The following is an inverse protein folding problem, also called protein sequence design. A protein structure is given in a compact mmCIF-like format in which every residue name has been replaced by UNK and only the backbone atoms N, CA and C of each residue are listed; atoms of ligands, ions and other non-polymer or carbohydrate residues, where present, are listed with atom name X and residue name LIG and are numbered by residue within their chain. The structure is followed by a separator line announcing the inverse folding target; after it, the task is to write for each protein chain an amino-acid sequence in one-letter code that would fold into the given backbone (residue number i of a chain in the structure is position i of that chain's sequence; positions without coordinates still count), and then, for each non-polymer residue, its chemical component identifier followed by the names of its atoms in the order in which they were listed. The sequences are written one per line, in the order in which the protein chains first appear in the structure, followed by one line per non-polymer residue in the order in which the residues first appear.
data_IF_068131959656
#
_entry.id   IF_068131959656
#
_cell.length_a   1.000
_cell.length_b   1.000
_cell.length_c   1.000
_cell.angle_alpha   90.00
_cell.angle_beta   90.00
_cell.angle_gamma   90.00
#
_symmetry.space_group_name_H-M   'P 1'
#
loop_
_entity.id
_entity.type
_entity.pdbx_description
1 polymer ?
#
# COMPACT_ATOMS: atom_id res chain seq x y z
N UNK A 1 7.11 -8.70 2.49
CA UNK A 1 8.10 -7.74 2.58
C UNK A 1 7.79 -6.91 3.69
N UNK A 2 8.82 -6.28 4.43
CA UNK A 2 8.39 -6.02 6.24
C UNK A 2 8.39 -4.32 5.02
N UNK A 3 7.05 -3.54 5.62
CA UNK A 3 6.91 -2.15 5.90
C UNK A 3 6.43 -1.68 6.97
N UNK A 4 6.96 -0.03 7.52
CA UNK A 4 6.16 0.51 8.30
C UNK A 4 6.39 2.42 7.97
N UNK A 5 5.55 2.99 8.74
CA UNK A 5 5.84 4.57 8.17
C UNK A 5 5.28 5.07 9.85
N UNK A 6 6.49 6.03 10.09
CA UNK A 6 6.50 6.66 10.76
C UNK A 6 5.72 7.97 10.82
N UNK A 7 5.36 9.13 12.00
CA UNK A 7 4.72 10.63 11.56
C UNK A 7 5.35 10.71 10.56
N UNK A 8 6.68 11.25 10.71
CA UNK A 8 7.86 12.11 9.75
C UNK A 8 7.43 11.37 7.97
N UNK A 9 7.30 10.11 8.09
CA UNK A 9 7.26 9.67 6.75
C UNK A 9 5.76 10.09 6.34
N UNK A 10 5.02 10.19 6.95
CA UNK A 10 3.41 10.77 6.96
C UNK A 10 3.30 12.44 6.45
N UNK A 11 4.58 12.95 6.93
CA UNK A 11 4.49 14.74 5.99
C UNK A 11 5.42 14.27 4.86
N UNK A 12 6.23 13.63 4.99
CA UNK A 12 7.28 13.28 3.61
C UNK A 12 6.18 13.12 2.63
N UNK A 13 5.26 11.87 2.82
CA UNK A 13 4.26 11.45 2.01
C UNK A 13 3.46 12.71 0.83
N UNK A 14 3.22 13.29 2.23
CA UNK A 14 1.84 14.24 1.79
C UNK A 14 2.80 15.41 0.94
N UNK A 15 3.88 15.78 1.14
CA UNK A 15 4.65 16.42 0.84
C UNK A 15 5.34 15.71 -0.99
N UNK A 16 5.57 14.69 -1.18
CA UNK A 16 5.85 14.17 -2.70
C UNK A 16 4.24 13.94 -3.05
N UNK A 17 3.18 13.47 -2.66
CA UNK A 17 2.16 12.83 -3.13
C UNK A 17 1.39 14.39 -3.78
N UNK A 18 0.89 15.19 -2.81
CA UNK A 18 0.27 16.59 -2.65
C UNK A 18 -1.27 15.96 -1.37
N UNK A 19 -0.99 15.06 -1.23
CA UNK A 19 -2.01 14.55 -0.06
C UNK A 19 -1.91 14.81 1.32
N UNK A 20 -2.26 16.00 1.35
CA UNK A 20 -2.45 17.18 2.57
C UNK A 20 -3.16 16.94 3.53
N UNK A 21 -4.50 15.64 2.98
CA UNK A 21 -5.46 15.01 4.44
C UNK A 21 -5.09 15.25 5.97
N UNK A 22 -5.73 16.36 6.96
CA UNK A 22 -5.03 16.16 7.55
C UNK A 22 -5.25 14.99 8.65
N UNK A 23 -6.43 14.21 8.26
CA UNK A 23 -6.39 12.87 9.20
C UNK A 23 -4.84 11.67 9.18
N UNK A 24 -4.00 12.38 8.28
CA UNK A 24 -2.85 11.65 8.82
C UNK A 24 -1.49 12.53 9.08
N UNK A 25 -1.90 13.62 10.01
CA UNK A 25 -0.64 14.49 10.79
C UNK A 25 -1.69 14.65 12.00
N UNK A 26 -3.04 15.35 12.00
CA UNK A 26 -3.43 16.07 13.21
C UNK A 26 -4.72 14.91 13.75
N UNK A 27 -4.63 14.73 15.00
CA UNK A 27 -5.12 13.15 15.65
C UNK A 27 -6.60 13.77 16.10
N UNK A 28 -7.04 15.08 16.17
CA UNK A 28 -8.44 15.79 16.45
C UNK A 28 -9.43 15.45 14.85
N UNK A 29 -8.29 15.73 14.09
CA UNK A 29 -9.44 15.56 12.57
C UNK A 29 -9.52 14.33 12.29
N UNK A 30 -8.38 12.93 12.47
CA UNK A 30 -8.78 12.22 12.43
C UNK A 30 -10.16 11.32 13.37
N UNK A 31 -9.72 11.84 14.51
CA UNK A 31 -11.22 11.57 15.65
C UNK A 31 -12.55 12.02 14.86
N UNK A 32 -12.59 13.41 14.45
CA UNK A 32 -13.71 13.87 13.99
C UNK A 32 -14.15 13.23 12.49
N UNK A 33 -13.01 12.57 12.17
CA UNK A 33 -13.58 12.00 10.75
C UNK A 33 -13.83 10.39 11.29
N UNK A 34 -13.94 9.59 12.66
CA UNK A 34 -14.47 8.83 13.09
C UNK A 34 -13.28 7.75 13.26
N UNK A 35 -12.16 8.18 13.01
CA UNK A 35 -10.86 6.84 12.81
C UNK A 35 -10.26 7.09 14.72
N UNK A 36 -9.83 6.22 15.10
CA UNK A 36 -9.71 6.33 16.55
C UNK A 36 -7.99 6.69 16.63
N UNK A 37 -7.36 7.51 15.78
CA UNK A 37 -6.76 8.28 15.46
C UNK A 37 -5.80 8.45 14.53
N UNK A 38 -4.62 9.00 14.02
CA UNK A 38 -3.99 9.68 12.86
C UNK A 38 -3.62 8.16 12.05
N UNK A 39 -3.86 7.88 10.65
CA UNK A 39 -3.59 7.02 9.95
C UNK A 39 -2.44 6.97 8.91
N UNK A 40 -2.09 6.31 8.55
CA UNK A 40 -0.92 6.19 7.63
C UNK A 40 -2.11 6.03 6.02
N UNK A 41 -1.39 6.92 4.94
CA UNK A 41 -1.88 7.13 3.65
C UNK A 41 -2.23 5.94 3.30
N UNK A 42 -3.52 5.46 2.29
CA UNK A 42 -3.99 4.60 1.69
C UNK A 42 -2.97 4.40 0.76
N UNK A 43 -2.59 5.50 -0.02
CA UNK A 43 -1.82 5.42 -1.56
C UNK A 43 -0.49 4.70 -1.47
N UNK A 44 -0.30 5.34 0.28
CA UNK A 44 1.51 5.09 0.69
C UNK A 44 1.54 3.24 0.82
N UNK A 45 0.50 2.96 1.48
CA UNK A 45 0.42 1.59 1.13
C UNK A 45 0.34 0.87 -0.30
N UNK A 46 -0.54 1.56 -1.13
CA UNK A 46 -0.64 1.23 -2.67
C UNK A 46 0.12 1.38 -3.58
N UNK A 47 1.59 2.06 -2.73
CA UNK A 47 2.92 2.88 -3.19
C UNK A 47 3.96 1.38 -3.18
N UNK A 48 4.00 0.53 -1.65
CA UNK A 48 4.50 -0.52 -1.19
C UNK A 48 3.59 -2.07 -2.06
N UNK A 49 2.45 -1.86 -2.31
CA UNK A 49 2.28 -3.08 -3.26
C UNK A 49 2.78 -3.15 -4.56
N UNK A 50 3.00 -2.01 -4.94
CA UNK A 50 3.47 -1.58 -6.21
C UNK A 50 4.89 -2.12 -6.41
N UNK A 51 5.83 -1.36 -5.36
CA UNK A 51 7.22 -1.74 -5.53
C UNK A 51 7.26 -3.09 -5.16
N UNK A 52 6.16 -4.19 -4.94
CA UNK A 52 6.50 -5.45 -4.54
C UNK A 52 5.95 -6.21 -5.64
N UNK A 53 5.27 -5.44 -6.57
CA UNK A 53 4.67 -6.77 -7.55
C UNK A 53 5.96 -6.70 -8.87
N UNK A 54 6.48 -5.32 -8.57
CA UNK A 54 7.51 -5.15 -10.07
C UNK A 54 9.17 -5.57 -9.68
N UNK A 55 9.10 -6.24 -8.38
CA UNK A 55 10.66 -6.70 -7.70
C UNK A 55 11.64 -7.43 -8.83
N UNK A 56 10.23 -8.43 -9.66
CA UNK A 56 10.68 -9.46 -10.63
C UNK A 56 10.11 -9.46 -11.97
N UNK A 57 9.48 -7.94 -12.19
CA UNK A 57 9.44 -8.09 -13.24
C UNK A 57 10.06 -7.25 -14.48
N UNK A 58 10.36 -7.77 -15.70
CA UNK A 58 11.69 -7.24 -16.60
C UNK A 58 10.87 -6.03 -17.45
N UNK A 59 9.65 -6.65 -18.18
CA UNK A 59 8.96 -5.53 -19.22
C UNK A 59 9.07 -4.32 -19.43
N UNK A 60 8.89 -3.48 -19.75
CA UNK A 60 8.95 -2.05 -20.10
C UNK A 60 7.04 -1.34 -20.46
N UNK A 61 6.43 -1.12 -19.83
CA UNK A 61 6.00 -0.88 -18.72
C UNK A 61 6.10 -2.24 -17.24
N UNK A 62 6.78 -2.27 -16.61
CA UNK A 62 6.74 -3.30 -15.51
C UNK A 62 5.34 -3.76 -15.16
N UNK A 63 4.64 -2.84 -14.76
CA UNK A 63 3.31 -2.93 -14.02
C UNK A 63 1.94 -2.63 -15.04
N UNK A 64 1.41 -3.57 -16.05
CA UNK A 64 0.41 -2.93 -16.75
C UNK A 64 -1.04 -2.53 -16.13
N UNK A 65 -1.36 -3.19 -14.79
CA UNK A 65 -2.89 -2.94 -13.82
C UNK A 65 -2.58 -3.34 -12.31
N UNK A 66 -2.90 -2.30 -11.68
CA UNK A 66 -2.83 -2.64 -10.25
C UNK A 66 -4.06 -2.02 -10.11
N UNK A 67 -5.13 -3.30 -9.18
CA UNK A 67 -6.16 -2.95 -8.53
C UNK A 67 -6.28 -2.95 -6.81
N UNK A 68 -6.76 -2.40 -6.35
CA UNK A 68 -6.46 -2.06 -4.97
C UNK A 68 -7.97 -1.96 -4.26
N UNK A 69 -7.92 -2.63 -2.84
CA UNK A 69 -9.23 -2.82 -1.96
C UNK A 69 -9.05 -2.39 -0.24
N UNK A 70 -8.83 -1.06 -0.44
CA UNK A 70 -8.92 -0.94 1.31
C UNK A 70 -9.47 -1.14 2.57
N UNK A 71 -9.18 -1.69 2.96
CA UNK A 71 -10.17 -2.61 4.14
C UNK A 71 -10.18 -1.90 5.75
N UNK A 72 -8.68 -2.05 5.94
CA UNK A 72 -8.92 -1.01 7.34
C UNK A 72 -7.18 -0.18 6.94
N UNK A 73 -7.44 1.06 8.24
CA UNK A 73 -6.14 1.72 8.49
C UNK A 73 -5.27 1.22 9.14
N UNK A 74 -3.71 1.25 8.59
CA UNK A 74 -2.69 1.36 8.95
C UNK A 74 -1.93 2.38 9.99
N UNK A 75 -1.85 2.20 11.69
CA UNK A 75 -1.31 3.26 12.71
C UNK A 75 0.17 3.69 11.97
N UNK A 76 0.23 4.56 12.12
CA UNK A 76 1.72 5.42 12.38
C UNK A 76 2.94 4.37 13.16
N UNK A 77 3.71 3.97 12.99
CA UNK A 77 4.88 3.01 13.27
C UNK A 77 4.40 1.77 13.44
N UNK A 78 2.90 0.83 13.28
CA UNK A 78 2.96 -0.23 13.36
C UNK A 78 3.70 -1.27 12.08
N UNK A 79 3.81 -2.34 12.60
CA UNK A 79 4.83 -3.25 11.63
C UNK A 79 3.64 -3.66 10.30
N UNK A 80 3.74 -3.55 9.15
CA UNK A 80 3.05 -4.49 8.48
C UNK A 80 3.89 -5.39 7.01
N UNK A 81 3.28 -5.96 6.13
CA UNK A 81 3.85 -6.78 5.43
C UNK A 81 2.94 -6.89 4.33
N UNK A 82 3.88 -6.35 3.26
CA UNK A 82 3.09 -7.11 2.19
C UNK A 82 3.62 -8.39 1.70
N UNK A 83 2.45 -9.41 1.27
CA UNK A 83 2.71 -10.92 0.75
C UNK A 83 2.11 -10.82 -0.61
N UNK A 84 2.11 -11.72 -0.78
CA UNK A 84 2.08 -12.46 -2.71
C UNK A 84 1.87 -13.96 -2.95
N UNK A 85 1.00 -13.77 -4.22
CA UNK A 85 1.29 -15.12 -4.86
C UNK A 85 1.20 -14.73 -6.60
N UNK A 86 1.85 -15.57 -6.82
CA UNK A 86 1.62 -16.19 -8.30
C UNK A 86 -0.03 -16.60 -8.89
N UNK A 87 -0.45 -15.94 -9.28
CA UNK A 87 -2.14 -16.68 -9.76
C UNK A 87 -1.80 -17.23 -11.26
N UNK A 88 -0.96 -16.72 -12.10
CA UNK A 88 -1.19 -17.05 -13.11
C UNK A 88 -0.03 -16.30 -14.21
N UNK A 89 0.79 -17.12 -15.33
CA UNK A 89 1.53 -16.71 -16.18
C UNK A 89 1.68 -17.34 -17.54
N UNK A 90 1.96 -16.42 -18.36
CA UNK A 90 1.62 -16.37 -19.79
C UNK A 90 3.11 -15.72 -20.26
N UNK A 91 3.11 -15.73 -21.57
CA UNK A 91 4.32 -16.04 -22.46
C UNK A 91 4.66 -13.88 -22.23
N UNK A 92 3.73 -13.14 -21.77
CA UNK A 92 3.62 -11.42 -22.07
C UNK A 92 3.79 -11.03 -20.77
N UNK A 93 3.51 -12.05 -19.48
CA UNK A 93 3.72 -11.37 -17.87
C UNK A 93 3.09 -12.69 -17.37
N UNK A 94 2.78 -12.27 -15.73
CA UNK A 94 1.92 -12.61 -14.69
C UNK A 94 0.88 -11.69 -13.90
N UNK A 95 -0.02 -12.72 -13.67
CA UNK A 95 -1.33 -11.75 -12.87
C UNK A 95 -0.79 -12.53 -11.29
N UNK A 96 -0.40 -11.47 -10.38
CA UNK A 96 -0.37 -11.33 -9.31
C UNK A 96 -1.79 -11.10 -8.23
N UNK A 97 -1.49 -12.11 -7.23
CA UNK A 97 -2.48 -11.59 -5.68
C UNK A 97 -1.32 -11.06 -4.52
N UNK A 98 -2.00 -9.78 -4.17
CA UNK A 98 -0.92 -9.34 -3.24
C UNK A 98 -1.96 -8.67 -2.24
N UNK A 99 -1.62 -8.44 -0.68
CA UNK A 99 -2.28 -8.11 0.54
C UNK A 99 -1.01 -7.37 1.01
N UNK A 100 -1.61 -6.25 1.99
CA UNK A 100 -0.99 -5.37 3.12
C UNK A 100 -1.29 -6.34 4.41
N UNK A 101 -0.63 -6.68 5.15
CA UNK A 101 -0.67 -7.11 6.32
C UNK A 101 -0.47 -7.21 7.60
N UNK A 102 -1.48 -6.83 8.85
CA UNK A 102 -0.69 -6.21 9.66
C UNK A 102 -1.33 -6.78 11.52
N UNK A 103 -0.63 -7.44 12.14
CA UNK A 103 -1.26 -8.58 13.02
C UNK A 103 -2.65 -9.21 12.77
N UNK A 104 -2.29 -10.16 11.46
CA UNK A 104 -3.06 -11.03 10.79
C UNK A 104 -3.91 -10.67 10.28
N UNK A 105 -4.39 -9.30 10.14
CA UNK A 105 -5.42 -9.06 9.63
C UNK A 105 -4.42 -8.12 8.18
N UNK A 106 -5.87 -8.60 7.37
CA UNK A 106 -5.46 -7.68 5.76
C UNK A 106 -6.14 -6.36 6.07
N UNK A 107 -5.10 -5.87 5.55
CA UNK A 107 -5.28 -4.12 5.41
C UNK A 107 -5.81 -3.59 3.84
N UNK A 108 -5.24 -3.99 3.05
CA UNK A 108 -5.40 -3.72 2.05
C UNK A 108 -5.05 -5.36 0.92
N UNK A 109 -6.27 -5.69 0.02
CA UNK A 109 -6.40 -6.48 -0.87
C UNK A 109 -5.77 -6.04 -2.66
N UNK A 110 -4.84 -6.60 -2.81
CA UNK A 110 -4.51 -6.19 -4.48
C UNK A 110 -4.80 -6.97 -5.23
N UNK A 111 -4.27 -6.77 -6.83
CA UNK A 111 -4.57 -7.80 -7.60
C UNK A 111 -3.56 -6.88 -8.91
N UNK A 112 -2.24 -7.71 -9.80
CA UNK A 112 -1.70 -6.77 -10.36
C UNK A 112 -1.02 -7.82 -11.43
N UNK A 113 -1.15 -7.15 -12.61
CA UNK A 113 -0.51 -7.34 -14.21
C UNK A 113 0.31 -6.92 -14.38
N UNK A 114 1.83 -7.68 -14.07
CA UNK A 114 3.67 -7.33 -14.59
C UNK A 114 3.72 -7.90 -15.80
N UNK A 115 4.55 -7.52 -16.41
CA UNK A 115 5.42 -8.01 -17.36
C UNK A 115 6.63 -8.88 -17.26
N UNK A 116 7.13 -9.27 -18.54
CA UNK A 116 7.90 -9.75 -18.52
C UNK A 116 8.79 -9.55 -19.83
#
# INVERSE_FOLDING_TARGET
MHRSASRADLVRYAGASGDWNPIHWDHDAARNAGLSGIVVHGLLMAAWVAQSAVRGATGDPALQSLRLRFRRPLRPAAAAEVTGSVNAVDPDGADLALAVVSEGETLVSASARVTR
#
